data_IF_928356871348
#
_entry.id   IF_928356871348
#
_cell.length_a   1.000
_cell.length_b   1.000
_cell.length_c   1.000
_cell.angle_alpha   90.00
_cell.angle_beta   90.00
_cell.angle_gamma   90.00
#
_symmetry.space_group_name_H-M   'P 1'
#
loop_
_entity.id
_entity.type
_entity.pdbx_description
1 polymer ?
#
# COMPACT_ATOMS: atom_id res chain seq x y z
N UNK A 1 -7.79 52.66 6.95
CA UNK A 1 -6.97 51.98 5.50
C UNK A 1 -6.12 51.11 6.00
N UNK A 2 -5.99 50.16 6.85
CA UNK A 2 -4.41 49.29 7.19
C UNK A 2 -4.98 47.88 7.33
N UNK A 3 -6.13 47.33 7.23
CA UNK A 3 -6.87 46.26 7.32
C UNK A 3 -6.55 45.12 6.19
N UNK A 4 -6.57 45.80 4.85
CA UNK A 4 -6.27 44.84 3.58
C UNK A 4 -5.47 44.32 3.57
N UNK A 5 -3.97 45.26 3.63
CA UNK A 5 -2.58 44.40 3.10
C UNK A 5 -2.55 43.31 4.60
N UNK A 6 -3.15 43.39 5.32
CA UNK A 6 -2.51 42.48 6.53
C UNK A 6 -3.65 41.23 6.44
N UNK A 7 -5.15 40.82 5.66
CA UNK A 7 -5.43 39.87 5.09
C UNK A 7 -5.20 39.32 3.94
N UNK A 8 -4.22 39.98 3.13
CA UNK A 8 -3.68 39.09 2.39
C UNK A 8 -2.28 38.93 2.60
N UNK A 9 -1.81 38.94 3.45
CA UNK A 9 -0.29 38.83 3.99
C UNK A 9 -0.75 37.46 4.62
N UNK A 10 -1.96 37.38 5.67
CA UNK A 10 -2.13 36.06 6.03
C UNK A 10 -3.17 35.26 5.23
N UNK A 11 -3.49 35.03 4.29
CA UNK A 11 -4.02 34.49 3.20
C UNK A 11 -3.03 33.56 2.22
N UNK A 12 -2.10 34.73 1.82
CA UNK A 12 -0.49 34.03 1.26
C UNK A 12 0.24 33.19 2.41
N UNK A 13 0.11 33.55 3.42
CA UNK A 13 1.20 32.87 4.48
C UNK A 13 0.33 31.14 4.67
N UNK A 14 -1.34 31.36 4.67
CA UNK A 14 -1.90 30.32 5.04
C UNK A 14 -1.58 29.51 3.52
N UNK A 15 -1.79 29.98 2.52
CA UNK A 15 -1.65 29.24 1.31
C UNK A 15 -0.57 28.52 0.98
N UNK A 16 0.70 29.43 0.95
CA UNK A 16 2.46 28.67 1.37
C UNK A 16 2.09 27.62 2.74
N UNK A 17 1.86 27.65 3.85
CA UNK A 17 1.86 26.23 4.43
C UNK A 17 1.02 25.35 3.87
N UNK A 18 -0.14 25.30 3.53
CA UNK A 18 -0.82 24.09 2.76
C UNK A 18 0.17 23.58 1.69
N UNK A 19 0.72 24.23 0.98
CA UNK A 19 1.81 24.37 -0.57
C UNK A 19 2.73 23.50 0.32
N UNK A 20 3.19 23.85 1.24
CA UNK A 20 4.46 23.20 2.09
C UNK A 20 3.96 21.62 2.67
N UNK A 21 2.73 21.51 3.38
CA UNK A 21 2.38 20.04 4.08
C UNK A 21 1.73 19.52 2.97
N UNK A 22 1.30 19.99 1.89
CA UNK A 22 1.11 18.78 0.68
C UNK A 22 2.65 18.36 -0.15
N UNK A 23 3.16 19.38 -0.01
CA UNK A 23 4.65 18.86 -0.29
C UNK A 23 4.74 17.83 0.40
N UNK A 24 5.71 18.20 1.83
CA UNK A 24 5.95 17.39 2.59
C UNK A 24 5.45 15.95 3.00
N UNK A 25 3.88 15.96 2.92
CA UNK A 25 2.59 14.82 2.79
C UNK A 25 4.11 13.54 1.25
N UNK A 26 3.81 14.37 0.23
CA UNK A 26 3.61 13.34 -1.09
C UNK A 26 5.58 12.73 -0.78
N UNK A 27 6.26 13.45 0.16
CA UNK A 27 7.43 13.43 0.11
C UNK A 27 8.03 12.37 0.64
N UNK A 28 6.90 12.05 2.25
CA UNK A 28 6.99 10.89 3.15
C UNK A 28 5.62 9.73 2.43
N UNK A 29 4.97 9.63 1.37
CA UNK A 29 4.57 8.85 0.84
C UNK A 29 5.67 8.01 -0.15
N UNK A 30 6.37 8.84 -0.91
CA UNK A 30 7.51 8.19 -1.93
C UNK A 30 8.43 7.53 -1.12
N UNK A 31 8.93 8.23 0.34
CA UNK A 31 9.86 7.19 1.30
C UNK A 31 9.23 6.03 1.35
N UNK A 32 7.88 6.09 1.80
CA UNK A 32 7.67 4.88 2.75
C UNK A 32 7.03 3.88 1.31
N UNK A 33 6.96 4.00 0.19
CA UNK A 33 6.59 3.45 -1.42
C UNK A 33 8.04 2.83 -1.02
N UNK A 34 8.92 4.01 -1.63
CA UNK A 34 10.46 3.14 -1.43
C UNK A 34 11.07 1.81 -0.53
N UNK A 35 10.70 2.43 0.71
CA UNK A 35 11.21 1.39 1.92
C UNK A 35 10.49 0.32 1.56
N UNK A 36 8.62 0.04 1.36
CA UNK A 36 8.11 -1.05 0.78
C UNK A 36 8.70 -2.05 -0.46
N UNK A 37 9.04 -1.38 -0.90
CA UNK A 37 9.74 -1.70 -2.38
C UNK A 37 11.05 -2.52 -2.00
N UNK A 38 12.06 -1.25 -1.07
CA UNK A 38 13.11 -2.17 -1.30
C UNK A 38 13.35 -3.21 -0.27
N UNK A 39 12.30 -3.33 1.23
CA UNK A 39 11.94 -4.12 1.57
C UNK A 39 11.36 -5.56 1.25
N UNK A 40 10.86 -5.51 0.17
CA UNK A 40 10.43 -6.35 -0.77
C UNK A 40 11.22 -7.30 -2.02
N UNK A 41 11.74 -6.48 -1.77
CA UNK A 41 13.39 -6.48 -2.54
C UNK A 41 14.38 -7.50 -1.84
N UNK A 42 14.65 -6.77 -0.69
CA UNK A 42 15.78 -7.50 -0.15
C UNK A 42 15.48 -8.54 0.90
N UNK A 43 13.99 -9.21 0.70
CA UNK A 43 13.65 -9.93 1.99
C UNK A 43 13.65 -11.44 1.05
N UNK A 44 14.76 -11.90 0.69
CA UNK A 44 14.91 -13.17 0.45
C UNK A 44 13.79 -14.35 0.07
N UNK A 45 13.40 -14.83 1.84
CA UNK A 45 12.48 -15.28 2.36
C UNK A 45 10.89 -15.10 1.60
N UNK A 46 10.91 -13.68 0.94
CA UNK A 46 9.51 -13.63 0.23
C UNK A 46 8.83 -14.43 -0.61
N UNK A 47 7.83 -15.24 -0.96
CA UNK A 47 7.61 -15.75 -2.17
C UNK A 47 7.87 -14.90 -3.31
N UNK A 48 8.12 -15.49 -4.64
CA UNK A 48 8.40 -14.49 -6.06
C UNK A 48 7.07 -13.94 -6.33
N UNK A 49 5.65 -14.57 -6.53
CA UNK A 49 4.68 -13.65 -7.04
C UNK A 49 4.37 -12.41 -5.90
N UNK A 50 4.42 -12.80 -4.83
CA UNK A 50 4.37 -11.48 -3.89
C UNK A 50 5.16 -10.28 -3.89
N UNK A 51 6.84 -10.90 -4.12
CA UNK A 51 7.81 -9.81 -4.75
C UNK A 51 7.08 -9.01 -5.67
N UNK A 52 6.79 -9.85 -6.63
CA UNK A 52 6.78 -8.86 -8.66
C UNK A 52 5.65 -8.50 -8.28
N UNK A 53 4.58 -8.74 -7.44
CA UNK A 53 3.00 -7.87 -7.12
C UNK A 53 3.53 -7.06 -6.56
N UNK A 54 4.62 -6.22 -5.82
CA UNK A 54 4.66 -5.50 -4.88
C UNK A 54 5.99 -4.28 -5.76
N UNK A 55 6.53 -5.09 -6.52
CA UNK A 55 7.28 -4.05 -7.13
C UNK A 55 6.67 -3.43 -8.35
N UNK A 56 5.85 -4.30 -8.83
CA UNK A 56 5.29 -3.60 -10.05
C UNK A 56 4.11 -2.93 -9.50
N UNK A 57 3.63 -2.51 -8.48
CA UNK A 57 2.25 -1.67 -7.74
C UNK A 57 2.37 -0.19 -8.35
N UNK A 58 1.48 0.02 -9.19
CA UNK A 58 1.28 1.72 -9.18
C UNK A 58 1.38 2.60 -8.01
N UNK A 59 2.13 3.76 -7.74
CA UNK A 59 2.12 4.57 -6.61
C UNK A 59 0.80 4.96 -5.89
N UNK A 60 0.05 4.84 -6.17
CA UNK A 60 -1.48 5.04 -5.16
C UNK A 60 -2.05 3.56 -4.85
N UNK A 61 -1.70 2.22 -5.71
CA UNK A 61 -1.94 1.15 -5.27
C UNK A 61 -0.87 0.64 -4.01
N UNK A 62 0.42 1.38 -4.17
CA UNK A 62 1.22 0.81 -3.15
C UNK A 62 1.23 1.86 -1.87
N UNK A 63 0.74 2.95 -1.97
CA UNK A 63 0.48 3.33 -1.00
C UNK A 63 -0.89 2.95 0.15
N UNK A 64 -1.98 2.18 -0.68
CA UNK A 64 -3.34 1.97 0.03
C UNK A 64 -2.14 0.26 0.61
N UNK A 65 -1.61 -0.07 0.08
CA UNK A 65 -1.08 -1.48 0.63
C UNK A 65 -0.43 -0.79 1.61
N UNK A 66 0.72 0.08 2.10
CA UNK A 66 0.88 0.62 2.82
C UNK A 66 0.24 0.87 3.98
N UNK A 67 -0.73 1.77 4.01
CA UNK A 67 -2.12 2.14 4.65
C UNK A 67 -2.38 0.86 5.39
N UNK A 68 -2.54 -0.25 4.88
CA UNK A 68 -3.45 -1.27 4.84
C UNK A 68 -2.77 -2.31 5.96
N UNK A 69 -1.21 -2.24 5.58
CA UNK A 69 0.05 -2.99 6.20
C UNK A 69 0.02 -2.13 7.86
N UNK A 70 -0.18 -0.74 7.60
CA UNK A 70 0.43 0.09 8.62
C UNK A 70 -0.79 0.17 9.73
N UNK A 71 -1.93 -0.34 9.51
CA UNK A 71 -3.29 -0.39 10.54
C UNK A 71 -3.13 -1.75 11.06
N UNK A 72 -2.78 -3.09 9.95
CA UNK A 72 -2.48 -4.42 10.46
C UNK A 72 -1.54 -4.44 11.77
N UNK A 73 -0.35 -3.81 11.78
CA UNK A 73 0.43 -3.50 12.57
C UNK A 73 -0.11 -3.10 13.89
N UNK A 74 -0.59 -1.67 13.80
CA UNK A 74 -1.42 -1.01 14.39
C UNK A 74 -2.22 -1.56 15.55
N UNK A 75 -2.93 -2.68 14.63
CA UNK A 75 -3.98 -3.39 15.32
C UNK A 75 -3.55 -4.67 16.21
N UNK A 76 -2.12 -4.65 16.00
CA UNK A 76 -1.14 -5.51 16.48
C UNK A 76 0.18 -4.65 17.94
N UNK A 77 -0.35 -3.24 18.23
CA UNK A 77 0.15 -2.53 19.25
C UNK A 77 1.58 -2.11 18.48
N UNK A 78 1.83 -2.17 17.38
CA UNK A 78 3.31 -1.91 17.11
C UNK A 78 3.29 -1.08 15.52
N UNK A 79 4.53 -0.42 15.42
CA UNK A 79 4.39 0.50 14.28
C UNK A 79 5.33 0.06 12.64
N UNK A 80 4.70 0.19 11.79
CA UNK A 80 5.10 -0.70 10.80
C UNK A 80 6.69 -0.23 10.14
N UNK A 81 7.15 1.44 10.54
CA UNK A 81 8.53 1.64 10.79
C UNK A 81 9.17 1.07 11.40
N UNK A 82 9.07 0.32 12.80
CA UNK A 82 9.82 -0.66 13.11
C UNK A 82 10.40 -1.43 12.27
N UNK A 83 10.07 -2.27 11.39
CA UNK A 83 10.38 -3.09 10.30
C UNK A 83 11.88 -2.22 9.59
N UNK A 84 11.65 -1.15 9.07
CA UNK A 84 12.73 -0.64 8.63
C UNK A 84 14.12 0.29 9.74
N UNK A 85 13.41 0.33 10.83
CA UNK A 85 14.44 0.80 12.25
C UNK A 85 15.53 0.17 12.13
N UNK A 86 17.01 1.00 12.52
CA UNK A 86 18.67 0.35 12.34
C UNK A 86 18.26 -0.67 13.80
N UNK A 87 17.64 0.36 14.79
CA UNK A 87 17.40 -0.64 16.05
C UNK A 87 16.93 -1.94 16.17
N UNK A 88 16.07 -2.82 15.06
CA UNK A 88 15.96 -4.19 14.57
C UNK A 88 16.58 -4.93 14.48
N UNK A 89 18.00 -4.47 13.73
CA UNK A 89 19.36 -5.02 13.11
C UNK A 89 20.18 -5.72 14.14
N UNK A 90 19.56 -5.12 16.23
CA UNK A 90 19.98 -5.63 16.67
C UNK A 90 19.44 -6.66 17.09
N UNK A 91 18.19 -7.46 16.89
CA UNK A 91 17.80 -8.41 17.79
C UNK A 91 17.00 -9.05 16.29
N UNK A 92 17.73 -10.03 15.67
CA UNK A 92 17.40 -10.53 14.57
C UNK A 92 16.20 -11.59 14.60
N UNK A 93 15.50 -12.22 15.58
CA UNK A 93 14.79 -12.64 15.84
C UNK A 93 13.45 -11.62 15.56
N UNK A 94 13.52 -11.01 16.47
CA UNK A 94 12.30 -9.93 16.25
C UNK A 94 12.10 -9.35 15.04
N UNK A 95 13.27 -8.65 14.51
CA UNK A 95 12.64 -8.76 12.92
C UNK A 95 12.48 -9.97 11.67
N UNK A 96 12.90 -11.06 12.06
CA UNK A 96 12.40 -12.39 11.43
C UNK A 96 10.60 -11.75 11.83
N UNK A 97 10.52 -12.32 13.03
CA UNK A 97 9.03 -12.15 13.45
C UNK A 97 7.88 -11.52 12.56
N UNK A 98 8.82 -9.75 12.21
CA UNK A 98 7.98 -8.58 11.94
C UNK A 98 7.95 -9.39 10.80
N UNK A 99 9.05 -9.35 9.90
CA UNK A 99 9.18 -9.73 8.40
C UNK A 99 7.82 -11.13 8.08
N UNK A 100 7.61 -11.74 8.74
CA UNK A 100 7.09 -13.09 8.78
C UNK A 100 5.41 -12.22 8.78
N UNK A 101 5.34 -11.62 9.73
CA UNK A 101 4.15 -11.42 10.02
C UNK A 101 3.36 -10.54 9.06
N UNK A 102 4.22 -9.31 8.42
CA UNK A 102 3.80 -8.35 7.74
C UNK A 102 3.50 -9.31 6.38
N UNK A 103 4.97 -10.20 5.93
CA UNK A 103 4.41 -11.24 4.81
C UNK A 103 3.43 -12.01 4.78
N UNK A 104 2.93 -12.44 5.73
CA UNK A 104 1.89 -13.19 5.94
C UNK A 104 0.28 -12.18 5.34
N UNK A 105 0.42 -11.12 6.12
CA UNK A 105 -0.69 -9.94 6.01
C UNK A 105 -0.77 -9.63 4.62
N UNK A 106 0.59 -9.38 3.85
CA UNK A 106 0.34 -9.09 2.49
C UNK A 106 -0.18 -9.74 1.56
N UNK A 107 -0.06 -11.39 1.99
CA UNK A 107 0.14 -12.54 1.14
C UNK A 107 -1.40 -12.58 1.26
N UNK A 108 -2.37 -12.71 1.91
CA UNK A 108 -3.37 -12.91 2.47
C UNK A 108 -4.22 -11.53 1.17
N UNK A 109 -3.77 -10.50 1.01
CA UNK A 109 -4.23 -9.37 0.46
C UNK A 109 -3.88 -9.61 -0.82
N UNK A 110 -2.86 -10.24 -1.46
CA UNK A 110 -2.65 -10.40 -2.60
C UNK A 110 -3.71 -11.46 -3.13
N UNK A 111 -3.78 -12.71 -2.25
CA UNK A 111 -4.94 -14.02 -2.17
C UNK A 111 -6.24 -13.49 -2.53
N UNK A 112 -6.49 -12.53 -1.56
CA UNK A 112 -7.95 -11.88 -1.75
C UNK A 112 -8.11 -11.15 -3.27
N UNK A 113 -7.35 -10.52 -3.77
CA UNK A 113 -7.37 -9.79 -4.70
C UNK A 113 -7.80 -10.96 -6.21
N UNK A 114 -6.81 -12.13 -5.96
CA UNK A 114 -6.81 -12.88 -6.86
C UNK A 114 -8.61 -13.84 -6.83
N UNK A 115 -9.00 -14.12 -5.41
CA UNK A 115 -10.43 -15.12 -5.46
C UNK A 115 -11.45 -13.96 -6.38
N UNK A 116 -11.07 -12.71 -6.12
CA UNK A 116 -12.65 -11.75 -6.73
C UNK A 116 -12.30 -12.13 -8.50
N UNK A 117 -11.09 -12.33 -8.89
CA UNK A 117 -11.29 -12.66 -10.24
C UNK A 117 -11.46 -13.94 -10.70
N UNK A 118 -11.36 -15.19 -9.46
CA UNK A 118 -11.74 -16.47 -9.60
C UNK A 118 -13.32 -16.71 -10.04
N UNK A 119 -14.21 -15.81 -9.01
CA UNK A 119 -15.17 -16.15 -8.54
C UNK A 119 -16.12 -15.38 -9.79
N UNK A 120 -15.66 -13.95 -10.40
CA UNK A 120 -16.21 -13.23 -11.58
C UNK A 120 -16.06 -14.30 -12.60
N UNK A 121 -14.90 -15.26 -12.71
CA UNK A 121 -14.54 -16.38 -14.09
C UNK A 121 -15.81 -17.27 -13.59
N UNK A 122 -15.67 -17.20 -12.69
CA UNK A 122 -17.03 -18.94 -12.08
C UNK A 122 -18.09 -18.78 -12.77
N UNK A 123 -18.76 -17.29 -11.94
CA UNK A 123 -20.19 -16.26 -12.68
C UNK A 123 -19.89 -16.77 -13.98
N UNK A 124 -18.86 -16.70 -14.76
CA UNK A 124 -19.33 -16.16 -16.33
C UNK A 124 -19.40 -17.57 -16.61
N UNK A 125 -18.42 -18.68 -16.30
CA UNK A 125 -18.75 -19.73 -16.67
C UNK A 125 -20.50 -20.44 -16.31
N UNK A 126 -20.50 -20.20 -15.45
CA UNK A 126 -22.07 -20.71 -14.42
C UNK A 126 -23.48 -19.74 -15.08
N UNK A 127 -23.49 -18.75 -15.87
CA UNK A 127 -24.28 -18.34 -17.06
C UNK A 127 -23.98 -18.92 -17.70
N UNK A 128 -22.59 -19.08 -19.06
CA UNK A 128 -22.69 -20.03 -20.18
C UNK A 128 -22.69 -21.28 -19.93
N UNK A 129 -22.89 -22.05 -18.61
CA UNK A 129 -23.29 -23.21 -18.63
C UNK A 129 -25.17 -23.07 -18.80
N UNK A 130 -25.46 -22.42 -17.97
CA UNK A 130 -26.84 -22.40 -17.91
C UNK A 130 -27.81 -21.25 -19.03
N UNK A 131 -27.06 -21.14 -19.90
CA UNK A 131 -27.17 -20.74 -21.00
C UNK A 131 -26.57 -20.56 -22.15
N UNK A 132 -26.43 -21.61 -23.35
CA UNK A 132 -25.00 -21.85 -23.94
C UNK A 132 -25.57 -20.69 -25.41
N UNK A 133 -26.66 -21.07 -25.99
CA UNK A 133 -27.27 -20.42 -26.94
C UNK A 133 -27.45 -18.85 -27.18
N UNK A 134 -27.00 -17.94 -25.81
CA UNK A 134 -27.16 -16.90 -26.57
C UNK A 134 -25.69 -16.00 -27.15
N UNK A 135 -24.39 -17.36 -27.70
CA UNK A 135 -24.02 -16.94 -28.95
C UNK A 135 -24.11 -16.92 -30.20
N UNK A 136 -25.06 -16.40 -30.87
CA UNK A 136 -24.99 -16.64 -32.07
C UNK A 136 -24.07 -15.99 -32.55
N UNK A 137 -23.48 -16.83 -33.16
CA UNK A 137 -22.27 -16.80 -33.88
C UNK A 137 -22.23 -15.54 -35.43
N UNK A 138 -21.62 -14.78 -35.41
CA UNK A 138 -22.00 -13.50 -36.67
C UNK A 138 -20.73 -13.52 -37.08
#
# INVERSE_FOLDING_TARGET
MLLIPILVLITILFVIGVWWRRSRAAKQRRLQIEQLRQWAADHDALEPPLQQWIQRLPANQAQVLWEMLDGYCTSLHWELNWLFAPQIKKAPELKMALEESVSAYARAILHSLQMEVDVAAYHAYVAFDQNPNTRKQR
#
